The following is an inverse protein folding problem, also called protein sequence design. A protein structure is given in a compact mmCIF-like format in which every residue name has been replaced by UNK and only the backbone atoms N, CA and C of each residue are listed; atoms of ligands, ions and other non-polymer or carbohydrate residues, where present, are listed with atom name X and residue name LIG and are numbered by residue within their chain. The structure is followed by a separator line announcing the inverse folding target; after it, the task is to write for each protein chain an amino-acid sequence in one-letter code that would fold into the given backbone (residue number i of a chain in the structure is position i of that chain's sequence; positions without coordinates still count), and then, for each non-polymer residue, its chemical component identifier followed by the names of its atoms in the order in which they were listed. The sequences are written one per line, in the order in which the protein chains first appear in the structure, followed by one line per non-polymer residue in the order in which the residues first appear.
data_IF_621557308231
#
_entry.id   IF_621557308231
#
_cell.length_a   1.000
_cell.length_b   1.000
_cell.length_c   1.000
_cell.angle_alpha   90.00
_cell.angle_beta   90.00
_cell.angle_gamma   90.00
#
_symmetry.space_group_name_H-M   'P 1'
#
loop_
_entity.id
_entity.type
_entity.pdbx_description
1 polymer ?
#
# COMPACT_ATOMS: atom_id res chain seq x y z
N UNK A 1 -3.80 25.12 -1.70
CA UNK A 1 -3.68 23.38 -1.57
C UNK A 1 -4.82 22.82 -1.24
N UNK A 2 -6.07 23.37 -1.10
CA UNK A 2 -7.67 22.82 -1.19
C UNK A 2 -8.04 22.06 -2.74
N UNK A 3 -7.05 23.21 -3.64
CA UNK A 3 -7.75 22.64 -4.94
C UNK A 3 -6.92 21.65 -6.06
N UNK A 4 -5.97 21.17 -4.94
CA UNK A 4 -4.88 20.27 -5.68
C UNK A 4 -5.61 18.51 -5.31
N UNK A 5 -6.56 18.73 -3.88
CA UNK A 5 -7.36 17.47 -3.97
C UNK A 5 -8.62 17.30 -4.54
N UNK A 6 -8.93 18.43 -5.21
CA UNK A 6 -10.00 18.05 -5.85
C UNK A 6 -10.09 17.48 -7.25
N UNK A 7 -8.56 17.49 -8.07
CA UNK A 7 -8.80 17.15 -9.70
C UNK A 7 -7.99 15.52 -9.22
N UNK A 8 -7.81 14.95 -7.64
CA UNK A 8 -6.89 13.82 -7.99
C UNK A 8 -8.23 12.29 -7.84
N UNK A 9 -9.54 12.84 -7.40
CA UNK A 9 -10.71 12.08 -7.50
C UNK A 9 -10.98 12.64 -8.46
N UNK A 10 -10.72 11.98 -9.93
CA UNK A 10 -11.66 12.18 -11.14
C UNK A 10 -12.65 11.23 -11.08
N UNK A 11 -14.12 11.55 -10.85
CA UNK A 11 -14.92 10.59 -10.80
C UNK A 11 -14.78 9.52 -12.09
N UNK A 12 -14.01 8.87 -12.54
CA UNK A 12 -14.33 8.18 -13.61
C UNK A 12 -15.13 6.73 -13.30
N UNK A 13 -16.23 6.39 -13.47
CA UNK A 13 -16.82 5.52 -13.58
C UNK A 13 -16.00 4.00 -14.15
N UNK A 14 -14.83 3.42 -13.36
CA UNK A 14 -14.56 2.40 -13.91
C UNK A 14 -15.43 1.44 -14.20
N UNK A 15 -15.55 0.54 -15.12
CA UNK A 15 -16.18 -0.49 -15.19
C UNK A 15 -16.19 -1.31 -16.04
N UNK A 16 -15.99 -2.76 -15.61
CA UNK A 16 -15.85 -4.14 -16.05
C UNK A 16 -16.35 -5.04 -15.23
N UNK A 17 -16.47 -6.13 -16.63
CA UNK A 17 -16.89 -7.58 -15.95
C UNK A 17 -16.37 -8.21 -14.95
N UNK A 18 -15.19 -8.25 -15.19
CA UNK A 18 -14.22 -8.86 -14.26
C UNK A 18 -13.18 -8.50 -13.78
N UNK A 19 -12.49 -8.75 -12.82
CA UNK A 19 -11.27 -7.96 -12.29
C UNK A 19 -10.35 -7.32 -12.89
N UNK A 20 -10.03 -8.43 -14.32
CA UNK A 20 -8.81 -8.40 -14.73
C UNK A 20 -9.00 -6.93 -16.07
N UNK A 21 -10.53 -6.73 -16.02
CA UNK A 21 -11.04 -5.66 -16.79
C UNK A 21 -10.39 -3.55 -16.29
N UNK A 22 -10.52 -3.96 -15.22
CA UNK A 22 -10.35 -2.88 -14.40
C UNK A 22 -8.89 -2.47 -13.15
N UNK A 23 -8.32 -4.08 -13.10
CA UNK A 23 -6.85 -3.96 -12.08
C UNK A 23 -6.12 -2.94 -12.77
N UNK A 24 -5.92 -2.47 -13.66
CA UNK A 24 -4.80 -1.59 -14.43
C UNK A 24 -5.01 -0.17 -14.22
N UNK A 25 -6.39 0.21 -13.86
CA UNK A 25 -6.55 1.43 -13.59
C UNK A 25 -6.67 1.60 -12.70
N UNK A 26 -7.15 0.42 -11.38
CA UNK A 26 -6.78 0.68 -9.88
C UNK A 26 -5.47 0.65 -9.29
N UNK A 27 -4.60 -0.21 -9.62
CA UNK A 27 -3.27 -0.13 -9.88
C UNK A 27 -2.59 1.59 -10.21
N UNK A 28 -3.05 2.23 -11.21
CA UNK A 28 -3.00 3.46 -11.53
C UNK A 28 -3.55 4.82 -10.35
N UNK A 29 -4.66 4.33 -9.87
CA UNK A 29 -4.86 5.20 -9.02
C UNK A 29 -4.19 4.99 -7.39
N UNK A 30 -4.35 3.78 -7.47
CA UNK A 30 -3.02 3.65 -5.75
C UNK A 30 -1.59 3.45 -5.96
N UNK A 31 -0.83 3.75 -7.29
CA UNK A 31 -0.03 4.78 -7.72
C UNK A 31 0.31 6.14 -7.26
N UNK A 32 -1.01 6.66 -8.01
CA UNK A 32 -0.99 8.17 -7.57
C UNK A 32 -1.54 8.92 -6.59
N UNK A 33 -2.41 8.28 -5.36
CA UNK A 33 -3.14 8.12 -3.84
C UNK A 33 -1.40 8.20 -3.19
N UNK A 34 -0.99 6.88 -3.64
CA UNK A 34 0.73 6.90 -2.62
C UNK A 34 1.36 7.55 -2.80
N UNK A 35 1.74 8.33 -4.31
CA UNK A 35 2.56 9.32 -4.04
C UNK A 35 2.38 10.65 -3.42
N UNK A 36 0.97 11.07 -3.74
CA UNK A 36 0.61 11.98 -3.04
C UNK A 36 0.63 12.34 -1.42
N UNK A 37 0.42 11.18 -0.75
CA UNK A 37 -0.09 10.30 0.29
C UNK A 37 1.36 10.17 1.44
N UNK A 38 2.47 10.16 0.68
CA UNK A 38 3.94 10.06 0.82
C UNK A 38 4.85 11.33 0.88
N UNK A 39 4.25 11.92 -0.26
CA UNK A 39 4.52 13.25 -0.98
C UNK A 39 4.57 14.14 0.57
N UNK A 40 3.24 13.95 0.86
CA UNK A 40 2.28 15.00 2.47
C UNK A 40 2.85 14.64 3.57
N UNK A 41 3.87 13.30 3.34
CA UNK A 41 3.72 12.63 4.60
C UNK A 41 5.08 12.89 5.08
N UNK A 42 6.16 12.88 3.74
CA UNK A 42 7.55 13.33 4.62
C UNK A 42 7.63 14.71 4.58
N UNK A 43 6.78 15.78 4.13
CA UNK A 43 6.68 17.06 4.42
C UNK A 43 6.75 17.04 6.13
N UNK A 44 5.62 16.31 6.69
CA UNK A 44 5.65 16.50 8.12
C UNK A 44 6.70 16.26 9.04
N UNK A 45 7.83 15.28 8.44
CA UNK A 45 9.06 14.86 9.15
C UNK A 45 10.26 16.01 9.22
N UNK A 46 11.16 16.13 10.21
CA UNK A 46 12.12 16.93 10.69
C UNK A 46 13.62 16.69 9.20
N UNK A 47 13.88 17.55 8.24
CA UNK A 47 14.63 17.10 7.40
C UNK A 47 16.12 16.70 7.68
N UNK A 48 16.69 16.70 9.03
CA UNK A 48 17.49 15.60 9.42
C UNK A 48 17.45 14.51 8.88
N UNK A 49 15.96 13.54 9.37
CA UNK A 49 15.63 11.83 9.49
C UNK A 49 15.88 12.07 8.29
N UNK A 50 16.36 12.73 7.08
CA UNK A 50 16.42 12.20 5.44
C UNK A 50 15.06 11.58 4.88
N UNK A 51 14.04 11.80 5.60
CA UNK A 51 12.77 10.66 4.79
C UNK A 51 12.11 11.85 3.49
N UNK A 52 12.63 11.45 2.11
CA UNK A 52 11.85 11.73 1.12
C UNK A 52 10.81 11.45 0.51
N UNK A 53 10.29 10.39 0.77
CA UNK A 53 9.24 9.57 0.37
C UNK A 53 9.87 8.24 0.69
N UNK A 54 8.57 7.40 0.32
CA UNK A 54 8.47 5.77 0.46
C UNK A 54 9.47 4.87 -0.08
N UNK A 55 10.64 4.58 0.57
CA UNK A 55 11.62 3.75 -0.22
C UNK A 55 11.85 2.13 0.08
N UNK A 56 12.12 1.22 -0.54
CA UNK A 56 11.60 -0.25 -0.48
C UNK A 56 12.73 -0.84 0.41
N UNK A 57 13.54 -2.04 0.08
CA UNK A 57 14.08 -2.86 0.39
C UNK A 57 15.63 -1.76 0.87
N UNK A 58 16.48 -1.88 1.46
CA UNK A 58 17.93 -1.86 1.83
C UNK A 58 17.68 0.13 2.15
N UNK A 59 16.59 0.59 2.77
CA UNK A 59 16.61 2.18 3.04
C UNK A 59 17.07 2.27 3.90
N UNK A 60 18.00 4.10 4.42
CA UNK A 60 18.86 3.90 4.63
C UNK A 60 18.15 5.02 5.85
N UNK A 61 17.41 5.90 5.47
CA UNK A 61 16.55 6.58 6.64
C UNK A 61 15.97 5.76 7.16
N UNK A 62 15.91 5.99 8.68
CA UNK A 62 15.13 5.98 10.19
C UNK A 62 13.70 5.47 9.75
N UNK A 63 13.20 6.57 8.98
CA UNK A 63 11.51 6.55 9.02
C UNK A 63 11.16 5.29 8.06
N UNK A 64 11.72 5.34 6.74
CA UNK A 64 11.50 4.08 6.34
C UNK A 64 12.01 2.54 6.79
N UNK A 65 13.29 2.80 7.55
CA UNK A 65 13.57 1.51 8.30
C UNK A 65 12.71 1.24 9.27
N UNK A 66 11.63 2.42 10.23
CA UNK A 66 10.64 1.86 10.76
C UNK A 66 9.38 1.45 10.37
N UNK A 67 9.22 2.15 8.60
CA UNK A 67 7.89 1.36 8.68
C UNK A 67 8.14 0.17 7.42
N UNK A 68 9.44 0.22 6.96
CA UNK A 68 10.10 -1.43 6.76
C UNK A 68 9.65 -2.98 7.93
N UNK A 69 10.08 -2.39 8.07
CA UNK A 69 9.92 -3.31 9.84
C UNK A 69 8.22 -3.66 10.26
N UNK A 70 7.85 -2.46 10.60
CA UNK A 70 6.34 -2.69 10.79
C UNK A 70 5.25 -2.96 9.84
N UNK A 71 5.85 -2.82 7.98
CA UNK A 71 5.17 -3.79 7.58
C UNK A 71 5.12 -5.24 7.51
N UNK A 72 6.80 -5.38 8.06
CA UNK A 72 7.18 -6.98 8.41
C UNK A 72 6.44 -7.48 9.16
N UNK A 73 6.13 -6.74 10.34
CA UNK A 73 5.78 -7.26 11.36
C UNK A 73 3.71 -7.83 10.74
N UNK A 74 3.21 -6.75 10.00
CA UNK A 74 1.36 -6.64 9.67
C UNK A 74 1.55 -7.48 8.62
N UNK A 75 2.82 -7.95 7.79
CA UNK A 75 2.42 -9.13 6.96
C UNK A 75 2.43 -10.22 7.53
N UNK A 76 3.47 -10.65 8.67
CA UNK A 76 2.61 -12.15 9.35
C UNK A 76 1.81 -12.17 9.54
N UNK A 77 1.26 -10.95 10.55
CA UNK A 77 -0.45 -10.82 11.45
C UNK A 77 -1.18 -10.70 10.09
N UNK A 78 -1.61 -10.64 8.96
CA UNK A 78 -2.35 -11.16 7.85
C UNK A 78 -2.38 -12.26 7.33
N UNK A 79 -0.96 -12.69 7.14
CA UNK A 79 -1.03 -14.14 6.46
C UNK A 79 -1.80 -14.91 7.18
N UNK A 80 -1.28 -14.93 9.22
CA UNK A 80 -1.87 -15.83 9.99
C UNK A 80 -3.20 -15.65 10.13
N UNK A 81 -3.66 -14.33 9.94
CA UNK A 81 -5.06 -14.04 9.96
C UNK A 81 -6.08 -14.92 8.72
N UNK A 82 -5.67 -14.88 7.55
CA UNK A 82 -5.73 -15.59 6.72
C UNK A 82 -5.69 -16.93 6.52
N UNK A 83 -5.08 -17.80 7.09
CA UNK A 83 -4.57 -18.77 7.72
C UNK A 83 -6.06 -19.36 8.56
N UNK A 84 -5.99 -19.03 9.07
CA UNK A 84 -7.14 -18.93 10.43
C UNK A 84 -8.83 -19.26 10.18
N UNK A 85 -8.91 -18.19 8.71
CA UNK A 85 -10.31 -17.91 8.34
C UNK A 85 -10.17 -19.23 7.32
N UNK A 86 -8.88 -19.97 6.76
CA UNK A 86 -9.43 -20.65 5.98
C UNK A 86 -9.01 -20.60 4.43
N UNK A 87 -8.47 -19.40 4.06
CA UNK A 87 -8.00 -18.67 2.84
C UNK A 87 -6.89 -18.69 2.38
N UNK A 88 -6.79 -19.10 0.90
CA UNK A 88 -5.55 -19.28 0.37
C UNK A 88 -4.73 -17.66 0.32
N UNK A 89 -4.00 -18.46 0.94
CA UNK A 89 -2.68 -16.72 1.01
C UNK A 89 -2.15 -16.15 -0.86
N UNK A 90 -2.96 -17.51 -1.46
CA UNK A 90 -1.78 -17.19 -3.21
C UNK A 90 -2.84 -16.66 -3.92
N UNK A 91 -4.17 -16.89 -3.20
CA UNK A 91 -5.41 -16.44 -4.17
C UNK A 91 -5.58 -14.73 -4.47
N UNK A 92 -4.77 -13.95 -4.68
CA UNK A 92 -5.02 -12.44 -4.73
C UNK A 92 -6.18 -11.79 -5.84
N UNK A 93 -6.43 -10.78 -6.06
CA UNK A 93 -7.06 -9.98 -6.78
C UNK A 93 -6.90 -9.14 -7.22
N UNK A 94 -6.21 -8.22 -6.73
CA UNK A 94 -5.09 -7.10 -7.05
C UNK A 94 -4.16 -6.54 -7.28
N UNK A 95 -3.21 -7.59 -6.31
CA UNK A 95 -1.82 -8.13 -6.32
C UNK A 95 -2.19 -9.25 -7.67
N UNK A 96 -1.21 -9.40 -8.81
CA UNK A 96 -0.75 -10.38 -9.29
C UNK A 96 -0.28 -11.26 -8.86
N UNK A 97 -1.11 -12.73 -8.99
CA UNK A 97 -0.17 -13.86 -8.85
C UNK A 97 0.90 -14.37 -9.39
N UNK A 98 1.84 -13.99 -8.88
CA UNK A 98 3.25 -14.46 -9.36
C UNK A 98 3.47 -15.87 -8.50
N UNK A 99 4.27 -17.01 -8.86
CA UNK A 99 4.15 -18.58 -8.10
C UNK A 99 5.36 -17.83 -7.06
N UNK A 100 4.77 -17.95 -5.92
CA UNK A 100 5.49 -18.08 -4.67
C UNK A 100 5.21 -16.59 -3.84
N UNK A 101 4.50 -15.68 -4.38
CA UNK A 101 4.15 -14.35 -3.74
C UNK A 101 2.79 -14.68 -3.51
N UNK A 102 2.43 -14.59 -2.03
CA UNK A 102 1.28 -14.56 -0.83
C UNK A 102 0.22 -13.13 -1.51
N UNK A 103 0.02 -13.10 -3.03
CA UNK A 103 -0.84 -12.22 -3.65
C UNK A 103 -2.35 -11.20 -2.07
N UNK A 104 -2.87 -12.34 -1.82
CA UNK A 104 -3.96 -12.15 -1.23
C UNK A 104 -3.10 -11.31 0.29
N UNK A 105 -2.32 -11.75 0.76
CA UNK A 105 -2.08 -10.86 1.88
C UNK A 105 -1.24 -9.09 1.68
N UNK A 106 -0.92 -9.27 0.44
CA UNK A 106 -0.63 -7.94 0.08
C UNK A 106 -2.21 -7.54 -0.20
N UNK A 107 -3.14 -7.59 -0.47
CA UNK A 107 -4.07 -7.33 -0.99
C UNK A 107 -4.82 -6.92 0.31
N UNK A 108 -4.83 -8.02 1.62
CA UNK A 108 -5.51 -7.14 2.75
C UNK A 108 -4.79 -6.72 3.72
N UNK A 109 -3.16 -6.56 3.64
CA UNK A 109 -2.72 -5.63 4.26
C UNK A 109 -2.56 -3.79 3.85
N UNK A 110 -3.20 -3.74 2.48
CA UNK A 110 -3.18 -2.34 2.00
C UNK A 110 -4.50 -1.48 3.70
N UNK A 111 -5.54 -2.20 3.90
CA UNK A 111 -6.80 -2.28 4.77
C UNK A 111 -6.17 -1.65 6.30
N UNK A 112 -4.68 -2.09 6.27
CA UNK A 112 -4.34 -1.67 7.51
C UNK A 112 -2.95 -1.03 8.01
N UNK A 113 -2.45 -0.61 6.35
CA UNK A 113 -0.99 0.03 7.03
C UNK A 113 -0.86 1.27 7.52
N UNK A 114 -1.92 2.00 7.17
CA UNK A 114 -2.15 3.84 7.77
C UNK A 114 -2.36 3.52 8.57
N UNK A 115 -3.29 2.46 9.59
CA UNK A 115 -4.11 2.47 11.06
C UNK A 115 -2.68 1.60 11.98
N UNK A 116 -2.34 0.55 11.39
CA UNK A 116 -1.59 0.10 12.29
C UNK A 116 0.08 0.23 12.20
N UNK A 117 0.88 1.17 11.17
CA UNK A 117 2.04 1.06 10.72
C UNK A 117 2.03 2.70 10.88
N UNK A 118 1.63 3.10 10.13
CA UNK A 118 1.53 4.60 9.46
C UNK A 118 1.86 5.77 10.82
N UNK A 119 0.43 5.15 11.57
CA UNK A 119 0.33 5.95 12.93
C UNK A 119 1.06 6.45 13.68
N UNK A 120 1.96 4.81 13.95
CA UNK A 120 2.81 4.58 15.24
C UNK A 120 3.79 5.45 15.48
#
# INVERSE_FOLDING_TARGET
MISFLSNAIQNEKIQGTCIDDVRQSLQGFEGNSSRIYWTSLSATFPPDLGFQGRAGRYAQDPINSMLNYGYGILQGEVLRAIHFAGLDPYGGYLHVDRSGRSSLVFDLMEEFRQQVVDKV
#
